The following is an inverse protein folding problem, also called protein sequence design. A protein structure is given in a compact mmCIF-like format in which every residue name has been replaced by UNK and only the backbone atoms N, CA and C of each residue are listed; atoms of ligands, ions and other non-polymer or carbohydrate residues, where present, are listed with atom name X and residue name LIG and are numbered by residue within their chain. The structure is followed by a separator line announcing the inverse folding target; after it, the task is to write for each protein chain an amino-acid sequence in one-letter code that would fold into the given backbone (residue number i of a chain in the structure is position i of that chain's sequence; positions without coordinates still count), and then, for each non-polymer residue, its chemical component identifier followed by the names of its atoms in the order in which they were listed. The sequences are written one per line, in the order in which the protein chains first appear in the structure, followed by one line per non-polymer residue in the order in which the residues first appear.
data_IF_867224639621
#
_entry.id   IF_867224639621
#
_cell.length_a   1.000
_cell.length_b   1.000
_cell.length_c   1.000
_cell.angle_alpha   90.00
_cell.angle_beta   90.00
_cell.angle_gamma   90.00
#
_symmetry.space_group_name_H-M   'P 1'
#
loop_
_entity.id
_entity.type
_entity.pdbx_description
1 polymer ?
#
# COMPACT_ATOMS: atom_id res chain seq x y z
N UNK A 1 -5.64 -18.13 47.43
CA UNK A 1 -4.87 -17.09 46.69
C UNK A 1 -4.61 -17.63 45.22
N UNK A 2 -5.97 -16.45 44.34
CA UNK A 2 -5.65 -17.25 43.10
C UNK A 2 -4.54 -16.41 42.29
N UNK A 3 -4.23 -17.43 41.58
CA UNK A 3 -2.83 -16.94 41.20
C UNK A 3 -2.88 -16.46 39.37
N UNK A 4 -2.99 -15.14 39.50
CA UNK A 4 -3.13 -14.04 38.37
C UNK A 4 -2.71 -14.10 36.82
N UNK A 5 -2.59 -15.28 36.00
CA UNK A 5 -2.05 -15.51 34.64
C UNK A 5 -1.87 -14.20 33.76
N UNK A 6 -1.20 -13.56 34.03
CA UNK A 6 0.14 -12.59 33.52
C UNK A 6 -0.16 -12.79 32.09
N UNK A 7 -1.11 -12.66 31.23
CA UNK A 7 -1.00 -13.09 30.05
C UNK A 7 0.17 -11.80 29.34
N UNK A 8 1.22 -12.40 29.70
CA UNK A 8 2.10 -11.84 28.45
C UNK A 8 1.63 -11.43 27.33
N UNK A 9 1.33 -10.36 26.73
CA UNK A 9 1.05 -10.27 25.25
C UNK A 9 2.67 -10.06 24.54
N UNK A 10 2.38 -11.58 23.98
CA UNK A 10 3.67 -11.11 22.70
C UNK A 10 3.31 -10.18 21.80
N UNK A 11 4.07 -9.27 22.02
CA UNK A 11 4.27 -8.30 20.72
C UNK A 11 4.22 -8.98 19.53
N UNK A 12 3.49 -9.79 18.94
CA UNK A 12 3.62 -9.88 17.70
C UNK A 12 4.34 -9.66 16.78
N UNK A 13 5.45 -9.86 16.40
CA UNK A 13 6.45 -9.23 14.89
C UNK A 13 5.48 -9.24 13.82
N UNK A 14 5.35 -7.94 13.36
CA UNK A 14 4.18 -7.95 12.24
C UNK A 14 4.62 -7.19 11.08
N UNK A 15 4.95 -7.94 9.83
CA UNK A 15 5.89 -7.80 8.55
C UNK A 15 4.72 -7.00 7.97
N UNK A 16 4.79 -6.02 6.97
CA UNK A 16 4.04 -4.96 6.56
C UNK A 16 4.75 -4.98 4.90
N UNK A 17 4.37 -4.84 3.77
CA UNK A 17 4.87 -4.67 2.66
C UNK A 17 4.21 -3.41 2.07
N UNK A 18 4.96 -2.41 1.70
CA UNK A 18 4.43 -1.40 0.98
C UNK A 18 4.91 -1.62 -0.55
N UNK A 19 3.50 -1.76 -1.42
CA UNK A 19 3.86 -1.56 -2.44
C UNK A 19 3.98 -0.69 -3.52
N UNK A 20 5.05 0.28 -4.03
CA UNK A 20 5.35 1.56 -4.57
C UNK A 20 5.61 1.36 -5.95
N UNK A 21 5.20 2.51 -6.72
CA UNK A 21 5.58 2.59 -7.91
C UNK A 21 6.74 2.76 -8.37
N UNK A 22 8.32 3.49 -7.99
CA UNK A 22 9.03 4.09 -8.17
C UNK A 22 9.78 4.30 -6.52
N UNK A 23 11.47 4.71 -7.40
CA UNK A 23 12.49 4.62 -6.53
C UNK A 23 12.36 5.55 -4.92
N UNK A 24 11.40 6.49 -5.89
CA UNK A 24 11.08 7.90 -4.70
C UNK A 24 10.60 7.50 -3.29
N UNK A 25 9.23 7.24 -3.81
CA UNK A 25 8.67 6.28 -2.68
C UNK A 25 9.26 4.90 -2.07
N UNK A 26 9.95 4.50 -2.72
CA UNK A 26 10.41 3.29 -2.26
C UNK A 26 11.46 3.93 -0.88
N UNK A 27 12.29 4.79 -1.69
CA UNK A 27 13.58 5.79 -0.68
C UNK A 27 12.63 5.60 0.55
N UNK A 28 11.90 6.98 0.24
CA UNK A 28 10.90 7.20 1.33
C UNK A 28 10.49 6.79 2.41
N UNK A 29 10.03 5.39 2.13
CA UNK A 29 9.31 4.53 3.00
C UNK A 29 10.46 3.70 3.81
N UNK A 30 11.42 3.07 2.66
CA UNK A 30 12.48 2.57 3.56
C UNK A 30 13.47 4.07 4.57
N UNK A 31 13.80 4.84 4.15
CA UNK A 31 14.70 5.95 5.01
C UNK A 31 14.00 6.54 6.36
N UNK A 32 12.67 7.23 5.73
CA UNK A 32 11.72 7.64 6.38
C UNK A 32 10.46 6.67 7.30
N UNK A 33 9.78 5.92 6.88
CA UNK A 33 8.67 5.18 6.85
C UNK A 33 9.05 4.24 8.01
N UNK A 34 9.50 3.45 7.69
CA UNK A 34 10.05 1.81 8.36
C UNK A 34 10.93 1.91 9.58
N UNK A 35 12.24 3.34 9.59
CA UNK A 35 12.44 3.59 11.03
C UNK A 35 11.76 3.91 11.96
N UNK A 36 10.44 4.80 12.13
CA UNK A 36 9.17 4.87 12.70
C UNK A 36 8.40 3.90 13.10
N UNK A 37 8.41 2.68 12.58
CA UNK A 37 7.68 2.20 12.74
C UNK A 37 8.43 0.63 13.29
N UNK A 38 9.98 0.33 13.27
CA UNK A 38 10.49 -0.56 13.98
C UNK A 38 10.57 -0.59 15.42
N UNK A 39 10.49 0.18 16.24
CA UNK A 39 10.64 0.18 17.75
C UNK A 39 9.16 -0.13 18.38
N UNK A 40 8.05 -0.47 16.97
CA UNK A 40 7.19 -1.17 17.77
C UNK A 40 6.94 -2.44 17.24
N UNK A 41 7.62 -2.95 16.35
CA UNK A 41 8.31 -4.41 16.17
C UNK A 41 6.92 -4.53 15.08
N UNK A 42 7.16 -3.81 14.21
CA UNK A 42 6.45 -3.46 12.78
C UNK A 42 7.10 -3.20 11.64
N UNK A 43 7.70 -4.34 10.98
CA UNK A 43 8.83 -4.55 10.23
C UNK A 43 8.23 -4.29 8.50
N UNK A 44 8.19 -2.60 8.06
CA UNK A 44 8.04 -2.08 7.28
C UNK A 44 9.21 -2.77 6.02
N UNK A 45 8.99 -3.36 4.98
CA UNK A 45 9.43 -3.47 3.72
C UNK A 45 8.69 -2.74 2.52
N UNK A 46 9.36 -1.59 1.58
CA UNK A 46 8.79 -1.38 0.37
C UNK A 46 9.37 -2.67 -0.49
N UNK A 47 8.41 -2.43 -2.07
CA UNK A 47 8.30 -3.43 -2.86
C UNK A 47 7.99 -2.79 -3.75
N UNK A 48 9.19 -2.82 -4.68
CA UNK A 48 8.38 -1.92 -6.56
C UNK A 48 7.95 -2.65 -7.53
N UNK A 49 6.88 -2.16 -8.15
CA UNK A 49 6.51 -3.09 -9.02
C UNK A 49 7.68 -2.78 -10.62
N UNK A 50 7.77 -3.86 -10.57
CA UNK A 50 8.61 -4.31 -11.95
C UNK A 50 7.87 -3.21 -13.37
N UNK A 51 8.28 -1.87 -13.60
CA UNK A 51 8.08 -1.40 -15.13
C UNK A 51 8.86 -2.06 -15.96
N UNK A 52 8.29 -2.37 -16.86
CA UNK A 52 9.16 -3.02 -18.00
C UNK A 52 10.29 -2.04 -18.70
N UNK A 53 11.17 -2.57 -18.25
CA UNK A 53 12.68 -1.81 -19.09
C UNK A 53 12.33 -1.56 -20.35
N UNK A 54 12.44 -0.04 -20.53
CA UNK A 54 11.92 0.52 -21.87
C UNK A 54 11.20 1.76 -22.46
N UNK A 55 10.19 1.63 -21.57
CA UNK A 55 8.68 3.03 -21.48
C UNK A 55 9.56 4.04 -20.46
N UNK A 56 9.62 4.76 -21.02
CA UNK A 56 9.35 6.28 -20.11
C UNK A 56 8.23 6.97 -20.00
N UNK A 57 7.30 6.45 -19.36
CA UNK A 57 6.00 7.20 -19.21
C UNK A 57 4.76 6.45 -19.12
N UNK A 58 4.90 4.80 -19.06
CA UNK A 58 3.47 4.54 -18.93
C UNK A 58 3.22 4.43 -17.40
N UNK A 59 2.43 5.03 -17.03
CA UNK A 59 1.33 5.37 -15.69
C UNK A 59 1.45 3.47 -15.08
N UNK A 60 1.00 3.80 -14.01
CA UNK A 60 0.75 2.77 -13.28
C UNK A 60 -0.46 1.47 -13.54
N UNK A 61 -0.01 0.58 -14.26
CA UNK A 61 -0.89 -0.31 -15.16
C UNK A 61 -1.70 -0.49 -13.87
N UNK A 62 -2.78 -1.24 -14.00
CA UNK A 62 -3.78 -1.55 -12.35
C UNK A 62 -3.73 -3.42 -12.85
N UNK A 63 -3.65 -3.76 -13.90
CA UNK A 63 -3.36 -5.10 -13.57
C UNK A 63 -2.24 -5.81 -13.12
N UNK A 64 -0.81 -4.80 -14.15
CA UNK A 64 0.33 -5.20 -13.16
C UNK A 64 0.36 -4.96 -11.51
N UNK A 65 -0.64 -4.34 -11.19
CA UNK A 65 -0.53 -3.63 -9.38
C UNK A 65 -1.52 -4.77 -8.63
N UNK A 66 -2.27 -5.35 -9.36
CA UNK A 66 -3.50 -6.01 -8.41
C UNK A 66 -2.47 -7.93 -8.65
N UNK A 67 -1.61 -8.01 -10.07
CA UNK A 67 -1.09 -9.01 -10.21
C UNK A 67 -0.15 -9.54 -8.96
N UNK A 68 0.80 -8.23 -8.74
CA UNK A 68 1.77 -8.46 -8.04
C UNK A 68 1.07 -8.08 -6.16
N UNK A 69 0.42 -7.52 -6.01
CA UNK A 69 -0.39 -8.21 -4.76
C UNK A 69 -0.65 -9.08 -4.67
N UNK A 70 -1.56 -9.72 -5.58
CA UNK A 70 -2.00 -10.74 -5.07
C UNK A 70 -1.13 -12.01 -5.60
N UNK A 71 -0.09 -12.14 -5.90
CA UNK A 71 1.38 -13.08 -5.63
C UNK A 71 1.98 -12.96 -4.45
N UNK A 72 1.95 -11.15 -3.87
CA UNK A 72 2.63 -11.48 -2.45
C UNK A 72 1.72 -12.46 -1.25
N UNK A 73 0.90 -11.59 -1.69
CA UNK A 73 -0.40 -11.99 -0.71
C UNK A 73 -0.96 -13.96 -0.57
N UNK A 74 -0.49 -14.34 -1.87
CA UNK A 74 -0.29 -15.99 -2.29
C UNK A 74 1.08 -16.60 -1.60
N UNK A 75 1.90 -15.75 -1.59
CA UNK A 75 3.47 -16.50 -0.79
C UNK A 75 3.35 -16.25 0.63
N UNK A 76 2.86 -15.13 1.06
CA UNK A 76 3.15 -15.05 2.68
C UNK A 76 2.31 -14.10 3.46
N UNK A 77 1.60 -15.83 3.99
CA UNK A 77 0.32 -16.17 4.99
C UNK A 77 0.08 -15.02 5.76
N UNK A 78 1.50 -14.42 6.52
CA UNK A 78 1.32 -13.77 8.00
C UNK A 78 1.90 -12.21 7.43
N UNK A 79 2.15 -11.58 6.24
CA UNK A 79 1.88 -10.53 5.93
C UNK A 79 0.58 -9.39 5.13
N UNK A 80 0.84 -8.40 6.00
CA UNK A 80 0.38 -7.05 5.64
C UNK A 80 0.85 -6.24 4.30
N UNK A 81 -0.28 -6.35 3.42
CA UNK A 81 0.34 -5.36 2.05
C UNK A 81 -0.53 -3.79 2.38
N UNK A 82 0.30 -3.07 1.53
CA UNK A 82 -0.37 -1.74 1.72
C UNK A 82 0.39 -1.20 0.29
N UNK A 83 -0.10 0.10 -0.09
CA UNK A 83 -0.18 1.03 -1.33
C UNK A 83 0.53 1.94 -1.22
N UNK A 84 1.84 2.99 -1.77
CA UNK A 84 1.75 3.85 -2.01
C UNK A 84 1.78 4.55 -3.11
N UNK A 85 0.91 4.92 -3.66
CA UNK A 85 0.95 5.45 -5.42
C UNK A 85 0.54 6.72 -5.42
N UNK A 86 1.29 7.19 -6.71
CA UNK A 86 0.81 8.83 -6.81
C UNK A 86 -0.39 8.81 -7.40
N UNK A 87 -1.61 9.19 -6.81
CA UNK A 87 -2.92 9.51 -7.46
C UNK A 87 -3.20 10.25 -8.90
N UNK A 88 -2.13 10.50 -9.26
CA UNK A 88 -2.29 11.21 -10.41
C UNK A 88 -1.86 10.12 -11.79
N UNK A 89 -1.54 9.15 -11.39
CA UNK A 89 -0.31 8.27 -11.91
C UNK A 89 -1.40 7.46 -12.58
N UNK A 90 -2.12 6.93 -11.70
CA UNK A 90 -3.06 5.63 -12.26
C UNK A 90 -3.85 6.15 -13.45
N UNK A 91 -3.99 4.55 -13.65
CA UNK A 91 -4.27 4.70 -15.55
C UNK A 91 -5.72 4.49 -15.12
N UNK A 92 -6.28 4.72 -16.15
CA UNK A 92 -7.99 4.61 -16.19
C UNK A 92 -8.75 3.44 -16.02
N UNK A 93 -8.21 2.29 -16.66
CA UNK A 93 -7.82 1.05 -15.51
C UNK A 93 -8.24 0.81 -13.99
N UNK A 94 -7.98 1.90 -12.96
CA UNK A 94 -7.90 1.52 -12.28
C UNK A 94 -9.59 1.63 -11.25
N UNK A 95 -9.91 0.62 -10.41
CA UNK A 95 -11.30 0.52 -10.12
C UNK A 95 -11.97 1.98 -9.35
N UNK A 96 -12.86 2.09 -10.33
CA UNK A 96 -13.63 3.52 -10.00
C UNK A 96 -13.09 4.61 -10.41
N UNK A 97 -12.40 4.54 -11.52
CA UNK A 97 -11.44 5.83 -11.92
C UNK A 97 -12.16 6.74 -12.06
N UNK A 98 -13.35 6.51 -13.50
CA UNK A 98 -14.01 7.38 -13.90
C UNK A 98 -15.11 8.19 -12.37
N UNK A 99 -15.37 7.21 -11.96
CA UNK A 99 -16.39 7.93 -10.30
C UNK A 99 -15.77 8.52 -9.68
N UNK A 100 -13.78 8.21 -9.27
CA UNK A 100 -12.99 9.39 -8.76
C UNK A 100 -12.75 10.38 -9.12
N UNK A 101 -12.54 10.42 -10.42
CA UNK A 101 -12.37 11.66 -11.16
C UNK A 101 -13.50 12.81 -11.43
N UNK A 102 -14.82 12.41 -10.81
CA UNK A 102 -15.91 13.06 -10.53
C UNK A 102 -16.12 14.07 -9.00
N UNK A 103 -15.69 13.37 -8.24
CA UNK A 103 -15.48 13.79 -7.20
C UNK A 103 -14.39 15.02 -7.25
N UNK A 104 -14.29 16.36 -6.52
CA UNK A 104 -14.02 17.14 -6.60
C UNK A 104 -12.73 17.74 -4.81
N UNK A 105 -13.78 16.78 -4.17
CA UNK A 105 -12.64 17.00 -2.75
C UNK A 105 -11.60 15.54 -2.84
N UNK A 106 -10.65 15.94 -2.93
CA UNK A 106 -9.22 15.23 -3.26
C UNK A 106 -9.42 13.87 -1.83
N UNK A 107 -10.37 14.23 -0.83
CA UNK A 107 -9.85 12.66 0.25
C UNK A 107 -10.74 12.05 0.37
N UNK A 108 -12.16 12.34 -0.52
CA UNK A 108 -13.44 11.48 -0.34
C UNK A 108 -13.11 11.05 -2.15
N UNK A 109 -12.09 11.27 -3.20
CA UNK A 109 -11.74 10.95 -4.30
C UNK A 109 -10.74 9.58 -4.22
N UNK A 110 -9.87 10.07 -2.67
CA UNK A 110 -9.09 9.11 -2.09
C UNK A 110 -9.34 7.28 -1.83
N UNK A 111 -10.34 8.17 -0.62
CA UNK A 111 -11.25 6.88 -0.21
C UNK A 111 -12.30 6.11 -1.08
N UNK A 112 -12.95 6.78 -2.27
CA UNK A 112 -13.69 6.32 -3.18
C UNK A 112 -12.78 5.51 -4.01
N UNK A 113 -11.21 5.64 -4.27
CA UNK A 113 -10.68 4.75 -5.23
C UNK A 113 -9.92 3.76 -4.45
N UNK A 114 -9.81 4.12 -2.98
CA UNK A 114 -9.05 2.56 -1.97
C UNK A 114 -10.24 1.55 -1.87
N UNK A 115 -11.21 2.33 -1.34
CA UNK A 115 -12.68 1.34 -1.10
C UNK A 115 -12.37 0.24 -2.54
N UNK A 116 -12.92 0.39 -3.91
CA UNK A 116 -12.81 0.03 -4.76
C UNK A 116 -11.71 -0.84 -5.43
N UNK A 117 -10.61 -0.50 -4.95
CA UNK A 117 -9.27 -0.96 -4.88
C UNK A 117 -9.37 -2.88 -4.00
N UNK A 118 -9.54 -1.88 -2.57
CA UNK A 118 -9.75 -3.39 -1.66
C UNK A 118 -10.46 -4.51 -1.71
N UNK A 119 -12.02 -3.40 -2.26
CA UNK A 119 -13.05 -4.84 -2.75
C UNK A 119 -12.70 -5.44 -4.11
N UNK A 120 -12.36 -4.91 -5.14
CA UNK A 120 -11.51 -6.09 -6.19
C UNK A 120 -10.50 -6.31 -5.93
N UNK A 121 -9.15 -6.42 -4.81
CA UNK A 121 -8.49 -7.19 -4.50
C UNK A 121 -9.31 -8.67 -3.61
N UNK A 122 -9.76 -8.04 -2.44
CA UNK A 122 -10.83 -9.25 -1.89
C UNK A 122 -11.68 -10.00 -2.64
N UNK A 123 -12.42 -9.51 -3.60
CA UNK A 123 -13.33 -10.68 -4.58
C UNK A 123 -12.22 -11.52 -4.92
N UNK A 124 -10.93 -11.58 -5.08
CA UNK A 124 -10.40 -12.80 -5.36
C UNK A 124 -9.76 -13.69 -3.87
N UNK A 125 -10.14 -13.22 -2.96
CA UNK A 125 -9.52 -14.35 -1.27
C UNK A 125 -10.97 -13.24 -0.32
N UNK A 126 -11.38 -13.82 0.18
CA UNK A 126 -12.19 -13.09 1.21
C UNK A 126 -11.01 -12.95 2.78
N UNK A 127 -10.55 -13.95 2.78
CA UNK A 127 -8.89 -14.05 3.63
C UNK A 127 -8.42 -12.84 3.53
N UNK A 128 -7.85 -12.48 2.22
CA UNK A 128 -7.47 -11.36 1.79
C UNK A 128 -7.38 -9.74 3.22
N UNK A 129 -9.06 -9.90 3.11
CA UNK A 129 -9.17 -8.34 4.31
C UNK A 129 -8.67 -8.25 5.21
N UNK A 130 -8.35 -8.81 5.77
CA UNK A 130 -7.42 -8.45 7.37
C UNK A 130 -6.17 -8.46 6.74
N UNK A 131 -5.13 -8.27 5.94
CA UNK A 131 -4.07 -8.59 5.30
C UNK A 131 -3.98 -7.73 4.24
N UNK A 132 -4.84 -7.03 3.73
CA UNK A 132 -5.02 -5.75 3.10
C UNK A 132 -5.73 -4.36 3.36
N UNK A 133 -5.53 -3.96 4.60
CA UNK A 133 -6.02 -2.71 5.11
C UNK A 133 -6.08 -1.99 4.40
N UNK A 134 -6.83 -1.25 4.44
CA UNK A 134 -7.58 0.05 3.88
C UNK A 134 -6.38 1.09 4.40
N UNK A 135 -5.44 1.53 3.24
CA UNK A 135 -4.20 2.68 3.61
C UNK A 135 -4.00 3.97 3.19
N UNK A 136 -3.86 4.90 3.84
CA UNK A 136 -3.96 6.22 3.55
C UNK A 136 -2.55 6.35 2.79
N UNK A 137 -2.85 6.50 1.40
CA UNK A 137 -1.38 6.57 1.33
C UNK A 137 -1.59 7.10 -0.13
N UNK A 138 -2.23 8.10 -0.95
CA UNK A 138 -2.31 9.08 -2.19
C UNK A 138 -1.62 10.32 -2.00
N UNK A 139 0.25 10.21 -1.82
CA UNK A 139 0.75 11.80 -1.47
C UNK A 139 0.43 12.50 -2.89
N UNK A 140 0.08 13.92 -2.64
CA UNK A 140 0.63 14.88 -3.27
C UNK A 140 2.01 14.91 -2.93
N UNK A 141 2.94 14.71 -4.15
CA UNK A 141 4.04 14.67 -3.93
C UNK A 141 4.68 15.88 -4.83
N UNK A 142 3.62 16.48 -5.54
CA UNK A 142 4.72 17.88 -6.27
C UNK A 142 4.99 18.86 -5.87
N UNK A 143 5.66 18.87 -4.83
CA UNK A 143 6.22 20.54 -4.74
C UNK A 143 7.37 20.72 -3.66
N UNK A 144 7.91 19.31 -2.88
CA UNK A 144 9.11 19.81 -2.00
C UNK A 144 10.35 19.00 -2.92
N UNK A 145 10.97 20.36 -3.35
CA UNK A 145 12.43 20.74 -3.44
C UNK A 145 12.96 20.79 -2.09
N UNK A 146 13.21 19.29 -1.51
CA UNK A 146 14.57 19.06 -0.30
C UNK A 146 15.44 20.43 -0.28
N UNK A 147 16.04 21.26 0.29
CA UNK A 147 17.12 22.18 0.28
C UNK A 147 18.28 21.40 1.05
N UNK A 148 19.39 21.92 -0.63
CA UNK A 148 20.76 21.10 0.23
C UNK A 148 21.37 21.58 1.14
#
# INVERSE_FOLDING_TARGET
METKHYRRETVAMKRMYVVCEGQTEETFVRDVIAPIFAHRQIYITARLISTSKGHKGGGLNYQRIKKFILNCLKEEADTIITTFFDLYALDNGFPSYEEGRKISDVHQRVARLEDAFKADVIKENELYAERFPTVYSLMNLKGCCLPT
#
